data_IF_768300206397
#
_entry.id   IF_768300206397
#
_cell.length_a   1.000
_cell.length_b   1.000
_cell.length_c   1.000
_cell.angle_alpha   90.00
_cell.angle_beta   90.00
_cell.angle_gamma   90.00
#
_symmetry.space_group_name_H-M   'P 1'
#
loop_
_entity.id
_entity.type
_entity.pdbx_description
1 polymer ?
#
# COMPACT_ATOMS: atom_id res chain seq x y z
N UNK A 1 13.11 20.76 13.85
CA UNK A 1 12.76 19.70 13.27
C UNK A 1 13.69 19.14 12.77
N UNK A 2 14.17 17.36 13.06
CA UNK A 2 15.27 17.10 13.03
C UNK A 2 15.02 16.10 11.86
N UNK A 3 16.24 16.57 11.12
CA UNK A 3 16.15 16.47 9.41
C UNK A 3 16.85 15.08 9.24
N UNK A 4 15.76 13.92 8.61
CA UNK A 4 15.68 12.48 8.33
C UNK A 4 17.05 12.63 7.31
N UNK A 5 18.11 11.82 7.61
CA UNK A 5 19.37 11.31 6.78
C UNK A 5 18.88 11.29 5.21
N UNK A 6 19.11 12.03 4.25
CA UNK A 6 19.35 12.13 3.16
C UNK A 6 21.03 11.84 2.36
N UNK A 7 21.40 11.23 3.11
CA UNK A 7 22.76 10.58 2.30
C UNK A 7 22.92 8.57 2.73
N UNK A 8 23.81 8.43 1.83
CA UNK A 8 23.80 6.94 1.31
C UNK A 8 23.73 5.86 2.27
N UNK A 9 23.23 4.88 2.10
CA UNK A 9 22.84 3.55 2.65
C UNK A 9 22.03 3.22 4.11
N UNK A 10 21.09 3.54 4.44
CA UNK A 10 20.21 3.21 5.48
C UNK A 10 19.49 2.17 5.70
N UNK A 11 20.59 2.33 6.78
CA UNK A 11 20.19 0.76 7.48
C UNK A 11 18.92 0.43 7.97
N UNK A 12 18.48 -0.74 8.15
CA UNK A 12 17.11 -1.80 8.83
C UNK A 12 16.65 -0.97 10.04
N UNK A 13 17.54 -0.98 10.55
CA UNK A 13 16.82 -0.20 11.75
C UNK A 13 16.32 1.47 12.07
N UNK A 14 17.46 1.74 11.45
CA UNK A 14 17.40 3.49 10.90
C UNK A 14 16.39 3.75 10.37
N UNK A 15 15.68 2.85 9.01
CA UNK A 15 14.89 3.45 8.58
C UNK A 15 13.24 3.16 9.17
N UNK A 16 13.08 1.63 10.51
CA UNK A 16 11.95 1.89 10.90
C UNK A 16 12.04 2.94 12.15
N UNK A 17 13.05 3.79 12.57
CA UNK A 17 13.03 4.56 13.61
C UNK A 17 12.85 5.91 12.77
N UNK A 18 13.12 5.98 11.69
CA UNK A 18 12.84 7.04 10.53
C UNK A 18 10.82 7.18 10.43
N UNK A 19 10.47 6.04 10.39
CA UNK A 19 9.26 5.72 9.95
C UNK A 19 8.35 6.14 11.17
N UNK A 20 8.83 5.54 12.33
CA UNK A 20 8.02 6.62 13.43
C UNK A 20 8.14 7.84 13.88
N UNK A 21 9.26 8.32 13.73
CA UNK A 21 9.89 9.70 13.56
C UNK A 21 8.61 10.80 12.66
N UNK A 22 8.76 10.23 11.58
CA UNK A 22 8.22 10.83 10.43
C UNK A 22 6.93 10.55 10.11
N UNK A 23 5.90 10.38 11.90
CA UNK A 23 4.27 9.61 11.34
C UNK A 23 3.36 10.32 10.82
N UNK A 24 3.53 12.38 11.26
CA UNK A 24 2.72 12.89 10.43
C UNK A 24 3.40 13.80 9.54
N UNK A 25 4.75 13.77 9.50
CA UNK A 25 5.29 14.43 8.36
C UNK A 25 5.30 14.44 7.23
N UNK A 26 4.36 15.31 6.23
CA UNK A 26 4.04 15.08 4.61
C UNK A 26 5.36 15.63 4.23
N UNK A 27 6.31 16.43 4.41
CA UNK A 27 6.98 17.30 3.55
C UNK A 27 8.44 16.87 4.01
N UNK A 28 8.88 16.03 4.49
CA UNK A 28 10.13 14.82 5.02
C UNK A 28 10.33 14.09 3.40
N UNK A 29 11.95 14.08 3.18
CA UNK A 29 12.25 13.56 2.09
C UNK A 29 11.95 11.52 2.45
N UNK A 30 12.14 10.67 1.99
CA UNK A 30 12.55 9.01 1.93
C UNK A 30 13.10 8.53 1.11
N UNK A 31 14.33 8.25 1.54
CA UNK A 31 15.30 7.48 0.32
C UNK A 31 14.69 5.83 0.20
N UNK A 32 15.31 5.60 -1.11
CA UNK A 32 14.50 4.20 -2.00
C UNK A 32 15.17 3.31 -0.51
N UNK A 33 16.10 2.78 -0.42
CA UNK A 33 16.27 2.08 0.67
C UNK A 33 15.60 1.98 1.79
N UNK A 34 15.10 3.12 2.70
CA UNK A 34 14.40 3.29 3.57
C UNK A 34 13.07 2.80 3.44
N UNK A 35 12.59 3.07 2.78
CA UNK A 35 11.00 2.75 2.04
C UNK A 35 11.28 1.50 2.04
N UNK A 36 11.93 0.73 1.37
CA UNK A 36 11.55 -0.73 1.20
C UNK A 36 12.17 -1.40 2.28
N UNK A 37 13.17 -0.91 3.51
CA UNK A 37 13.17 -1.82 4.36
C UNK A 37 12.23 -1.39 5.98
N UNK A 38 11.22 -0.48 5.37
CA UNK A 38 10.16 -0.23 5.93
C UNK A 38 9.06 -1.27 5.68
N UNK A 39 9.11 -1.39 4.53
CA UNK A 39 7.90 -2.29 3.80
C UNK A 39 7.88 -3.48 4.46
N UNK A 40 9.73 -3.92 4.03
CA UNK A 40 10.20 -5.30 4.24
C UNK A 40 9.78 -5.58 6.07
N UNK A 41 9.89 -4.43 6.41
CA UNK A 41 9.90 -4.67 8.61
C UNK A 41 8.19 -5.32 8.98
N UNK A 42 7.47 -4.10 7.79
CA UNK A 42 5.92 -4.51 8.33
C UNK A 42 5.27 -5.45 7.53
N UNK A 43 6.16 -6.51 6.82
CA UNK A 43 5.44 -7.21 6.00
C UNK A 43 6.07 -9.00 7.33
N UNK A 44 7.06 -8.76 7.41
CA UNK A 44 7.86 -9.59 8.61
C UNK A 44 7.00 -9.49 10.16
N UNK A 45 6.29 -8.17 10.17
CA UNK A 45 5.38 -8.00 11.21
C UNK A 45 3.88 -8.74 10.91
N UNK A 46 3.75 -8.25 9.93
CA UNK A 46 2.18 -9.19 9.29
C UNK A 46 2.19 -10.51 9.50
N UNK A 47 3.48 -11.48 9.04
CA UNK A 47 3.71 -12.34 9.07
C UNK A 47 3.66 -13.18 10.33
N UNK A 48 4.67 -12.78 11.40
CA UNK A 48 4.66 -12.64 12.80
C UNK A 48 2.92 -12.77 13.73
N UNK A 49 2.23 -11.82 13.18
CA UNK A 49 1.05 -11.84 13.94
C UNK A 49 0.00 -12.81 12.90
N UNK A 50 0.08 -13.14 11.89
CA UNK A 50 -0.69 -13.94 11.23
C UNK A 50 -0.72 -15.52 11.62
N UNK A 51 0.69 -15.66 11.82
CA UNK A 51 0.70 -17.22 12.74
C UNK A 51 0.53 -17.09 14.03
N UNK A 52 1.06 -15.89 14.76
CA UNK A 52 0.13 -15.80 16.04
C UNK A 52 -1.53 -15.75 16.04
N UNK A 53 -2.17 -15.61 15.52
CA UNK A 53 -3.77 -15.51 15.51
C UNK A 53 -3.86 -17.12 15.31
N UNK A 54 -3.40 -18.09 14.26
CA UNK A 54 -4.06 -19.24 14.49
C UNK A 54 -3.87 -19.85 15.95
N UNK A 55 -2.85 -19.78 17.03
CA UNK A 55 -2.62 -19.94 17.94
C UNK A 55 -3.78 -19.36 19.20
N UNK A 56 -3.87 -18.13 18.68
CA UNK A 56 -4.77 -17.79 19.60
C UNK A 56 -5.80 -16.91 19.01
N UNK A 57 -7.03 -16.57 19.08
CA UNK A 57 -8.25 -16.16 18.56
C UNK A 57 -8.40 -14.86 18.67
N UNK A 58 -8.06 -14.42 19.94
CA UNK A 58 -8.10 -12.42 20.50
C UNK A 58 -6.82 -12.20 19.54
N UNK A 59 -5.64 -12.44 19.73
CA UNK A 59 -4.72 -11.88 18.51
C UNK A 59 -5.57 -11.22 17.31
N UNK A 60 -6.60 -11.25 16.72
CA UNK A 60 -7.08 -10.51 15.53
C UNK A 60 -7.36 -9.44 16.01
N UNK A 61 -7.52 -9.07 17.73
CA UNK A 61 -8.02 -8.02 17.64
C UNK A 61 -6.74 -6.57 17.46
N UNK A 62 -5.46 -7.41 18.34
CA UNK A 62 -4.43 -6.90 18.19
C UNK A 62 -3.83 -6.68 16.94
N UNK A 63 -3.93 -7.32 15.95
CA UNK A 63 -3.92 -7.25 14.89
C UNK A 63 -4.59 -6.05 13.94
N UNK A 64 -5.92 -6.01 14.60
CA UNK A 64 -6.75 -4.75 13.48
C UNK A 64 -5.88 -3.67 14.45
N UNK A 65 -5.75 -3.49 15.80
CA UNK A 65 -5.23 -2.00 15.90
C UNK A 65 -3.93 -1.61 15.17
N UNK A 66 -2.40 -3.04 15.36
CA UNK A 66 -1.86 -2.78 14.68
C UNK A 66 -1.65 -2.27 13.23
N UNK A 67 -2.81 -2.69 12.89
CA UNK A 67 -3.32 -2.18 11.07
C UNK A 67 -3.47 -0.42 11.31
N UNK A 68 -4.61 -0.33 12.19
CA UNK A 68 -4.92 1.22 12.02
C UNK A 68 -3.73 1.90 12.67
N UNK A 69 -2.84 1.49 13.69
CA UNK A 69 -1.40 2.24 13.42
C UNK A 69 -0.73 2.65 11.86
N UNK A 70 -0.43 1.77 11.69
CA UNK A 70 0.16 1.99 10.32
C UNK A 70 -0.23 2.31 9.09
N UNK A 71 -1.78 3.14 9.08
CA UNK A 71 -2.42 3.70 7.98
C UNK A 71 -1.96 4.81 7.58
N UNK A 72 -1.48 5.91 8.74
CA UNK A 72 -1.42 6.97 8.83
C UNK A 72 0.00 6.84 8.13
N UNK A 73 1.32 6.48 8.68
CA UNK A 73 2.55 6.71 8.53
C UNK A 73 3.00 6.31 7.29
N UNK A 74 2.20 4.52 7.39
CA UNK A 74 2.48 4.33 5.26
C UNK A 74 1.80 5.06 4.42
N UNK A 75 0.77 5.72 4.38
CA UNK A 75 1.06 6.80 3.36
C UNK A 75 1.29 7.79 3.67
N UNK A 76 1.90 8.44 4.46
CA UNK A 76 2.74 9.54 4.46
C UNK A 76 3.90 9.45 4.19
N UNK A 77 4.75 8.18 4.17
CA UNK A 77 5.64 7.55 3.68
C UNK A 77 5.61 7.59 1.82
N UNK A 78 4.47 6.96 1.71
CA UNK A 78 4.49 6.51 0.16
C UNK A 78 4.62 7.82 -0.56
N UNK A 79 2.98 9.03 0.06
CA UNK A 79 3.29 10.43 -0.57
C UNK A 79 4.59 11.12 -0.66
N UNK A 80 5.38 10.75 0.03
CA UNK A 80 7.15 11.34 0.15
C UNK A 80 7.54 10.81 -1.01
N UNK A 81 7.35 9.47 -1.08
CA UNK A 81 8.39 8.99 -2.39
C UNK A 81 7.78 9.00 -3.38
N UNK A 82 6.25 9.30 -3.90
CA UNK A 82 5.87 9.82 -4.83
C UNK A 82 6.46 11.04 -5.43
N UNK A 83 6.33 11.94 -4.52
CA UNK A 83 6.25 13.26 -4.71
C UNK A 83 7.65 13.67 -5.42
N UNK A 84 8.63 12.89 -4.58
CA UNK A 84 10.12 12.62 -5.06
C UNK A 84 10.06 11.92 -6.15
N UNK A 85 9.75 11.16 -6.88
CA UNK A 85 9.62 10.78 -8.58
C UNK A 85 9.36 11.93 -9.57
N UNK A 86 9.08 13.33 -9.07
CA UNK A 86 8.90 14.14 -10.02
C UNK A 86 6.97 14.74 -10.02
N UNK A 87 6.34 13.95 -9.22
CA UNK A 87 4.74 14.42 -9.15
C UNK A 87 4.19 15.41 -8.12
N UNK A 88 3.32 16.44 -8.53
CA UNK A 88 2.75 17.54 -8.07
C UNK A 88 1.86 16.95 -6.65
N UNK A 89 1.60 17.66 -5.87
CA UNK A 89 1.05 17.08 -4.65
C UNK A 89 -0.38 16.70 -4.66
N UNK A 90 -1.37 17.80 -5.81
CA UNK A 90 -2.89 17.37 -6.35
C UNK A 90 -3.08 16.31 -7.11
N UNK A 91 -1.89 16.12 -8.12
CA UNK A 91 -1.82 14.59 -9.32
C UNK A 91 -1.95 13.30 -8.07
N UNK A 92 -1.32 13.31 -6.83
CA UNK A 92 -0.66 12.37 -6.06
C UNK A 92 -2.12 12.67 -4.82
N UNK A 93 -2.77 13.41 -4.74
CA UNK A 93 -4.32 13.20 -4.02
C UNK A 93 -5.23 12.56 -4.54
N UNK A 94 -5.31 12.80 -6.10
CA UNK A 94 -6.23 12.66 -6.96
C UNK A 94 -5.85 11.06 -7.46
N UNK A 95 -4.87 10.25 -7.75
CA UNK A 95 -4.34 8.99 -7.92
C UNK A 95 -4.52 8.22 -6.26
N UNK A 96 -4.55 9.03 -5.78
CA UNK A 96 -4.74 8.08 -3.99
C UNK A 96 -6.07 7.94 -3.50
N UNK A 97 -6.87 8.66 -3.84
CA UNK A 97 -8.08 9.05 -4.36
C UNK A 97 -9.19 7.70 -4.79
N UNK A 98 -8.21 7.64 -6.29
CA UNK A 98 -8.92 6.55 -7.22
C UNK A 98 -8.77 5.48 -6.85
N UNK A 99 -7.18 5.43 -6.30
CA UNK A 99 -6.93 4.04 -5.50
C UNK A 99 -7.38 2.90 -4.59
N UNK A 100 -8.00 4.11 -3.65
CA UNK A 100 -8.46 3.63 -2.63
C UNK A 100 -10.57 3.27 -3.10
N UNK A 101 -10.46 3.96 -3.64
CA UNK A 101 -12.18 4.01 -4.21
C UNK A 101 -12.10 2.17 -4.96
N UNK A 102 -11.42 1.80 -6.11
CA UNK A 102 -11.14 1.16 -6.44
C UNK A 102 -10.51 -0.23 -5.30
N UNK A 103 -9.70 -0.23 -4.80
CA UNK A 103 -9.16 -0.65 -3.65
C UNK A 103 -10.42 -1.56 -2.59
N UNK A 104 -11.31 -0.17 -2.36
CA UNK A 104 -12.54 -0.60 -1.43
C UNK A 104 -13.73 -1.88 -2.10
N UNK A 105 -13.72 -1.78 -3.53
CA UNK A 105 -14.68 -2.34 -4.64
C UNK A 105 -13.90 -3.67 -4.41
N UNK A 106 -12.73 -3.53 -4.62
CA UNK A 106 -11.80 -5.23 -5.01
C UNK A 106 -11.72 -5.62 -3.46
N UNK A 107 -11.75 -5.62 -2.93
CA UNK A 107 -11.75 -5.93 -1.90
C UNK A 107 -13.34 -6.14 -0.34
N UNK A 108 -14.07 -5.76 -1.03
CA UNK A 108 -14.99 -5.81 -0.46
C UNK A 108 -15.48 -7.12 -1.64
N UNK A 109 -15.34 -7.15 -2.56
CA UNK A 109 -15.74 -8.44 -3.73
C UNK A 109 -14.49 -9.72 -3.33
N UNK A 110 -13.61 -9.16 -2.78
CA UNK A 110 -13.12 -10.31 -2.43
C UNK A 110 -13.03 -10.98 -1.29
N UNK A 111 -13.37 -10.37 -0.40
CA UNK A 111 -14.03 -10.60 1.14
C UNK A 111 -15.19 -11.58 0.74
N UNK A 112 -16.06 -11.19 -0.10
CA UNK A 112 -17.94 -11.97 -0.26
C UNK A 112 -17.26 -13.16 -0.97
N UNK A 113 -16.35 -13.17 -1.82
CA UNK A 113 -15.73 -14.79 -2.33
C UNK A 113 -15.07 -15.37 -1.01
N UNK A 114 -14.32 -14.95 -0.38
CA UNK A 114 -13.84 -15.70 0.81
C UNK A 114 -14.94 -16.08 1.45
N UNK A 115 -15.55 -15.24 2.36
CA UNK A 115 -17.10 -16.03 3.01
C UNK A 115 -17.61 -16.86 2.00
N UNK A 116 -17.97 -16.32 1.03
CA UNK A 116 -18.90 -17.91 0.57
C UNK A 116 -18.61 -19.16 0.21
N UNK A 117 -16.66 -19.34 0.16
CA UNK A 117 -15.78 -20.54 -0.20
C UNK A 117 -15.94 -20.63 1.54
N UNK A 118 -15.83 -20.23 2.94
CA UNK A 118 -15.44 -20.49 3.98
C UNK A 118 -17.27 -21.21 4.05
N UNK A 119 -18.47 -20.19 3.93
CA UNK A 119 -20.21 -20.94 4.20
C UNK A 119 -20.48 -22.20 3.71
N UNK A 120 -19.81 -22.04 2.39
CA UNK A 120 -20.23 -23.65 1.34
C UNK A 120 -19.25 -24.70 2.18
N UNK A 121 -18.13 -24.79 2.53
CA UNK A 121 -17.09 -25.63 3.58
C UNK A 121 -18.49 -25.96 4.65
N UNK A 122 -18.53 -25.11 5.27
CA UNK A 122 -19.49 -25.09 6.95
C UNK A 122 -20.49 -25.82 6.29
N UNK A 123 -21.44 -25.58 5.54
CA UNK A 123 -23.32 -26.12 4.60
C UNK A 123 -22.70 -27.26 4.03
N UNK A 124 -21.84 -28.23 3.27
CA UNK A 124 -21.40 -29.07 2.75
C UNK A 124 -21.15 -30.12 3.96
N UNK A 125 -21.21 -30.40 5.16
CA UNK A 125 -20.97 -31.32 6.14
C UNK A 125 -22.06 -32.45 6.25
N UNK A 126 -23.30 -31.86 5.71
CA UNK A 126 -24.77 -32.90 5.51
C UNK A 126 -24.77 -33.71 4.59
N UNK A 127 -23.86 -33.09 3.47
CA UNK A 127 -24.38 -33.86 1.79
C UNK A 127 -23.16 -34.64 1.47
N UNK A 128 -23.04 -35.61 1.18
CA UNK A 128 -22.09 -36.82 0.76
C UNK A 128 -21.51 -36.50 -0.81
N UNK A 129 -21.11 -35.53 -1.47
CA UNK A 129 -20.71 -35.04 -2.77
C UNK A 129 -19.58 -33.92 -2.24
N UNK A 130 -18.29 -33.86 -2.44
CA UNK A 130 -17.58 -32.81 -2.23
C UNK A 130 -17.25 -32.10 -3.19
N UNK A 131 -18.25 -30.85 -4.21
CA UNK A 131 -17.80 -29.94 -4.66
C UNK A 131 -16.31 -29.20 -4.24
N UNK A 132 -15.37 -29.11 -5.24
CA UNK A 132 -13.80 -28.05 -4.14
C UNK A 132 -14.96 -27.18 -4.99
N UNK A 133 -15.05 -26.04 -3.68
CA UNK A 133 -15.38 -24.80 -4.00
C UNK A 133 -14.87 -24.00 -4.70
N UNK A 134 -14.85 -23.92 -5.86
CA UNK A 134 -14.52 -22.59 -6.82
C UNK A 134 -14.55 -21.42 -6.13
N UNK A 135 -13.56 -20.54 -5.73
CA UNK A 135 -13.18 -19.41 -5.58
C UNK A 135 -13.72 -18.22 -6.57
N UNK A 136 -15.42 -18.09 -6.69
CA UNK A 136 -15.56 -17.45 -7.82
C UNK A 136 -15.52 -16.09 -7.36
N UNK A 137 -14.45 -14.94 -8.37
CA UNK A 137 -14.50 -13.74 -7.74
C UNK A 137 -15.30 -12.93 -8.29
N UNK A 138 -16.60 -12.60 -7.30
CA UNK A 138 -17.66 -11.90 -7.68
C UNK A 138 -17.91 -10.52 -8.24
N UNK A 139 -16.38 -10.17 -8.30
CA UNK A 139 -16.06 -8.08 -8.81
C UNK A 139 -15.82 -8.26 -9.95
N UNK A 140 -15.84 -7.12 -10.60
CA UNK A 140 -16.21 -7.24 -11.94
C UNK A 140 -14.50 -7.10 -12.59
N UNK A 141 -14.30 -7.60 -13.46
CA UNK A 141 -13.16 -7.73 -13.81
C UNK A 141 -12.49 -6.47 -14.46
N UNK A 142 -13.27 -6.00 -15.24
CA UNK A 142 -12.71 -4.88 -15.70
C UNK A 142 -12.17 -3.94 -14.22
N UNK A 143 -12.76 -3.74 -12.98
CA UNK A 143 -12.79 -3.08 -11.71
C UNK A 143 -11.52 -3.92 -11.37
N UNK A 144 -11.24 -4.90 -11.12
CA UNK A 144 -9.81 -5.68 -10.48
C UNK A 144 -8.61 -5.46 -11.68
N UNK A 145 -9.36 -5.24 -12.98
CA UNK A 145 -7.87 -4.88 -13.86
C UNK A 145 -7.10 -3.18 -13.71
N UNK A 146 -8.56 -2.20 -13.42
CA UNK A 146 -7.99 -0.97 -13.51
C UNK A 146 -7.36 -0.47 -12.30
N UNK A 147 -7.57 -1.86 -10.88
CA UNK A 147 -6.78 -1.60 -9.59
C UNK A 147 -5.68 -2.03 -9.94
N UNK A 148 -4.92 -3.36 -10.49
CA UNK A 148 -3.70 -3.57 -10.72
C UNK A 148 -3.29 -3.03 -11.49
N UNK A 149 -3.44 -2.55 -12.66
CA UNK A 149 -2.85 -0.85 -13.02
C UNK A 149 -2.36 -0.30 -12.06
N UNK A 150 -3.25 0.14 -11.50
CA UNK A 150 -2.99 1.43 -10.49
C UNK A 150 -2.07 0.95 -9.20
N UNK A 151 -2.59 -0.02 -8.95
CA UNK A 151 -1.25 -0.54 -8.37
C UNK A 151 0.27 -0.70 -8.38
N UNK A 152 0.07 -1.05 -10.01
CA UNK A 152 1.50 -1.63 -10.50
C UNK A 152 2.31 -0.15 -10.94
N UNK A 153 1.34 0.77 -11.16
CA UNK A 153 2.11 2.44 -11.35
C UNK A 153 2.74 2.98 -10.04
N UNK A 154 1.95 2.72 -8.70
CA UNK A 154 2.05 3.08 -7.63
C UNK A 154 3.55 2.37 -7.31
N UNK A 155 3.39 1.06 -7.14
CA UNK A 155 4.78 0.45 -6.85
C UNK A 155 5.92 0.42 -7.92
N UNK A 156 5.67 0.80 -9.24
CA UNK A 156 6.58 1.14 -10.44
C UNK A 156 7.04 2.20 -9.61
N UNK A 157 6.50 3.36 -9.46
CA UNK A 157 7.30 4.58 -8.67
C UNK A 157 7.73 4.82 -7.83
N UNK A 158 7.52 3.93 -7.17
CA UNK A 158 8.52 3.56 -5.68
C UNK A 158 9.98 3.36 -5.75
N UNK A 159 10.17 2.18 -6.78
CA UNK A 159 11.00 1.87 -7.36
C UNK A 159 12.09 2.72 -8.21
N UNK A 160 11.23 4.26 -8.75
CA UNK A 160 12.05 5.00 -9.60
C UNK A 160 12.86 5.90 -8.98
N UNK A 161 14.16 6.16 -10.03
CA UNK A 161 14.22 7.20 -10.14
C UNK A 161 13.64 8.60 -8.90
N UNK A 162 14.23 9.65 -8.58
CA UNK A 162 14.12 10.93 -7.89
C UNK A 162 14.71 11.85 -9.31
N UNK A 163 13.53 12.72 -9.40
CA UNK A 163 13.03 13.30 -10.37
C UNK A 163 13.37 13.16 -11.99
N UNK A 164 12.72 11.58 -11.94
CA UNK A 164 12.54 11.22 -12.88
C UNK A 164 11.64 11.41 -14.31
N UNK A 165 10.24 12.02 -13.59
CA UNK A 165 9.06 12.72 -13.98
C UNK A 165 9.45 14.08 -14.40
N UNK A 166 10.25 14.46 -13.83
CA UNK A 166 10.26 16.19 -14.32
C UNK A 166 10.76 16.61 -15.31
N UNK A 167 9.74 17.55 -15.83
CA UNK A 167 9.62 17.81 -17.35
C UNK A 167 10.30 19.48 -17.14
N UNK A 168 11.02 19.53 -18.14
CA UNK A 168 11.80 20.52 -18.88
C UNK A 168 10.74 21.84 -19.63
N UNK A 169 9.48 21.31 -19.97
CA UNK A 169 8.71 21.40 -20.91
C UNK A 169 7.82 22.99 -20.32
N UNK A 170 7.41 24.10 -21.05
CA UNK A 170 6.67 24.75 -20.68
C UNK A 170 5.10 24.75 -20.65
N UNK A 171 4.69 23.95 -21.31
CA UNK A 171 3.07 23.35 -21.23
C UNK A 171 2.45 23.31 -19.88
N UNK A 172 1.52 24.35 -19.84
CA UNK A 172 0.06 24.26 -18.80
C UNK A 172 0.21 23.43 -18.36
N UNK A 173 -0.40 21.98 -19.37
CA UNK A 173 -0.77 20.70 -18.90
C UNK A 173 0.25 19.96 -17.80
N UNK A 174 1.16 19.86 -18.78
CA UNK A 174 2.33 18.98 -17.94
C UNK A 174 2.85 19.44 -16.99
N UNK A 175 3.12 20.95 -16.99
CA UNK A 175 3.70 21.61 -15.67
C UNK A 175 2.48 21.13 -14.43
N UNK A 176 1.16 20.97 -14.78
CA UNK A 176 0.12 20.85 -13.57
C UNK A 176 0.49 19.62 -13.43
N UNK A 177 0.57 18.05 -13.91
CA UNK A 177 0.70 17.05 -13.74
C UNK A 177 2.36 16.47 -13.41
N UNK A 178 2.73 16.72 -13.42
CA UNK A 178 4.66 16.94 -13.41
C UNK A 178 5.34 18.14 -12.57
N UNK A 179 6.49 18.17 -11.61
CA UNK A 179 7.09 19.06 -11.18
C UNK A 179 7.98 19.60 -12.20
N UNK A 180 8.42 21.02 -12.19
CA UNK A 180 9.48 21.34 -13.26
C UNK A 180 10.69 20.78 -13.03
N UNK A 181 11.62 20.65 -13.57
CA UNK A 181 13.11 19.80 -13.14
C UNK A 181 14.19 21.09 -13.62
N UNK A 182 14.24 21.52 -11.93
CA UNK A 182 15.29 22.96 -11.80
C UNK A 182 16.93 22.17 -12.58
#
# INVERSE_FOLDING_TARGET
MKKISQEGKVSFPQAVKDFYQGYFDFTGNTTRSGYWWVILAIFIAYVVLFILTISVPLMAFIVLLFSLSLIVPLITLSVRRIRNTGLKSKTILALYILYYAFYGTFMMSFYSSLLNSLSSVYSDYSDSYVPIASMNFSGSALVALIFLALSLFISVCMFLPTDMFATKSNNSILTSIFSKKA
#
